data_IF_313301930411
#
_entry.id   IF_313301930411
#
_cell.length_a   1.000
_cell.length_b   1.000
_cell.length_c   1.000
_cell.angle_alpha   90.00
_cell.angle_beta   90.00
_cell.angle_gamma   90.00
#
_symmetry.space_group_name_H-M   'P 1'
#
loop_
_entity.id
_entity.type
_entity.pdbx_description
1 polymer ?
#
# COMPACT_ATOMS: atom_id res chain seq x y z
N UNK A 1 0.79 24.63 25.51
CA UNK A 1 -0.50 24.20 25.54
C UNK A 1 -0.21 22.35 25.10
N UNK A 2 -1.37 21.63 25.27
CA UNK A 2 -1.52 20.12 24.87
C UNK A 2 -2.06 20.20 23.19
N UNK A 3 -0.99 19.88 22.73
CA UNK A 3 -1.75 19.51 21.55
C UNK A 3 -2.04 17.89 21.21
N UNK A 4 -3.26 17.99 20.96
CA UNK A 4 -3.91 16.44 20.69
C UNK A 4 -3.62 15.83 19.28
N UNK A 5 -2.65 14.72 18.78
CA UNK A 5 -2.71 13.84 17.71
C UNK A 5 -3.63 12.96 17.78
N UNK A 6 -4.68 12.65 17.14
CA UNK A 6 -5.43 11.21 17.60
C UNK A 6 -5.11 10.01 16.47
N UNK A 7 -5.20 8.68 16.97
CA UNK A 7 -5.28 7.77 16.06
C UNK A 7 -5.78 7.60 15.05
N UNK A 8 -6.39 7.99 13.47
CA UNK A 8 -7.45 7.86 12.77
C UNK A 8 -7.90 6.31 12.88
N UNK A 9 -9.52 6.43 13.42
CA UNK A 9 -10.30 5.24 12.78
C UNK A 9 -9.77 4.41 11.54
N UNK A 10 -9.68 2.85 11.54
CA UNK A 10 -9.78 2.33 10.32
C UNK A 10 -10.79 1.25 10.03
N UNK A 11 -11.34 0.89 9.19
CA UNK A 11 -12.17 -0.11 8.34
C UNK A 11 -11.36 -0.76 7.63
N UNK A 12 -11.16 -1.95 7.29
CA UNK A 12 -10.64 -2.99 7.18
C UNK A 12 -11.24 -4.38 6.71
N UNK A 13 -11.55 -4.57 5.62
CA UNK A 13 -12.18 -5.27 4.99
C UNK A 13 -11.65 -6.41 4.04
N UNK A 14 -11.59 -8.12 4.17
CA UNK A 14 -10.77 -8.78 3.22
C UNK A 14 -11.39 -9.66 2.19
N UNK A 15 -11.32 -10.77 1.67
CA UNK A 15 -11.92 -11.41 1.73
C UNK A 15 -10.92 -12.56 0.29
N UNK A 16 -10.70 -14.09 0.47
CA UNK A 16 -9.93 -14.78 -0.28
C UNK A 16 -10.78 -15.88 -0.83
N UNK A 17 -10.82 -16.58 -1.88
CA UNK A 17 -11.13 -17.55 -2.51
C UNK A 17 -10.57 -18.27 -3.53
N UNK A 18 -10.56 -19.33 -3.48
CA UNK A 18 -9.62 -20.82 -4.36
C UNK A 18 -10.45 -20.95 -5.05
N UNK A 19 -10.28 -20.43 -6.62
CA UNK A 19 -10.86 -20.34 -7.57
C UNK A 19 -10.59 -21.68 -8.54
N UNK A 20 -9.64 -22.76 -7.68
CA UNK A 20 -9.30 -24.09 -8.04
C UNK A 20 -8.54 -24.25 -7.27
N UNK A 21 -7.85 -25.50 -6.89
CA UNK A 21 -7.20 -26.18 -5.71
C UNK A 21 -5.61 -25.51 -5.55
N UNK A 22 -5.36 -24.99 -6.51
CA UNK A 22 -3.91 -24.24 -7.06
C UNK A 22 -4.08 -22.88 -7.14
N UNK A 23 -5.02 -22.26 -7.24
CA UNK A 23 -5.30 -20.76 -7.24
C UNK A 23 -6.25 -20.27 -6.55
N UNK A 24 -5.31 -19.24 -6.04
CA UNK A 24 -6.34 -18.50 -4.89
C UNK A 24 -6.13 -16.79 -5.40
N UNK A 25 -7.18 -16.18 -5.31
CA UNK A 25 -7.33 -14.48 -5.61
C UNK A 25 -8.43 -14.46 -4.01
N UNK A 26 -7.53 -12.68 -3.66
CA UNK A 26 -7.50 -12.23 -2.62
C UNK A 26 -7.75 -10.76 -3.22
N UNK A 27 -8.75 -10.04 -2.35
CA UNK A 27 -8.88 -8.83 -1.99
C UNK A 27 -9.51 -8.10 -1.14
N UNK A 28 -9.04 -7.04 -1.17
CA UNK A 28 -9.18 -6.02 0.38
C UNK A 28 -9.34 -4.83 0.23
N UNK A 29 -9.77 -4.12 1.24
CA UNK A 29 -10.23 -2.57 1.37
C UNK A 29 -9.99 -1.82 2.21
N UNK A 30 -9.23 -1.04 2.50
CA UNK A 30 -9.09 0.26 3.66
C UNK A 30 -9.49 1.02 3.62
N UNK A 31 -10.22 1.85 4.56
CA UNK A 31 -10.31 3.23 4.71
C UNK A 31 -10.08 3.69 6.30
N UNK A 32 -9.72 4.66 5.99
CA UNK A 32 -8.95 5.71 7.00
C UNK A 32 -10.01 7.07 7.33
N UNK A 33 -9.82 7.05 8.32
CA UNK A 33 -10.73 8.26 9.19
C UNK A 33 -9.81 9.48 9.29
N UNK A 34 -8.81 9.44 8.36
CA UNK A 34 -7.45 10.12 8.96
C UNK A 34 -7.85 11.62 8.52
N UNK A 35 -8.72 12.07 7.62
CA UNK A 35 -9.19 13.84 7.53
C UNK A 35 -9.84 13.86 9.59
N UNK A 36 -10.86 13.15 9.69
CA UNK A 36 -11.57 13.23 10.99
C UNK A 36 -10.98 13.34 11.89
N UNK A 37 -9.15 12.84 12.05
CA UNK A 37 -8.82 12.40 13.52
C UNK A 37 -8.59 14.03 13.88
N UNK A 38 -8.24 14.41 15.41
CA UNK A 38 -7.82 15.77 15.90
C UNK A 38 -6.20 15.73 15.24
N UNK A 39 -5.85 16.44 14.75
CA UNK A 39 -4.64 16.84 14.60
C UNK A 39 -4.19 16.83 13.29
N UNK A 40 -5.03 15.72 12.72
CA UNK A 40 -5.10 15.82 11.48
C UNK A 40 -4.01 16.98 10.22
N UNK A 41 -3.78 16.43 9.53
CA UNK A 41 -2.36 17.10 8.73
C UNK A 41 -3.41 17.27 7.47
N UNK A 42 -4.76 17.18 7.14
CA UNK A 42 -5.59 17.03 5.95
C UNK A 42 -6.53 18.16 6.39
N UNK A 43 -6.52 19.16 5.63
CA UNK A 43 -7.90 20.31 6.39
C UNK A 43 -8.74 20.30 5.21
N UNK A 44 -8.61 20.27 3.70
CA UNK A 44 -9.07 20.96 2.90
C UNK A 44 -9.49 19.85 1.94
N UNK A 45 -8.37 18.53 1.92
CA UNK A 45 -8.54 16.80 1.19
C UNK A 45 -9.77 16.01 1.57
N UNK A 46 -9.83 14.79 1.38
CA UNK A 46 -10.90 14.06 2.10
C UNK A 46 -10.12 12.59 2.95
N UNK A 47 -10.61 11.73 3.07
CA UNK A 47 -10.13 10.54 4.07
C UNK A 47 -9.69 9.63 2.70
N UNK A 48 -8.48 9.24 3.07
CA UNK A 48 -7.30 7.88 2.71
C UNK A 48 -8.21 6.73 2.29
N UNK A 49 -8.32 5.83 1.59
CA UNK A 49 -8.69 4.64 1.16
C UNK A 49 -7.38 4.25 0.04
N UNK A 50 -7.77 2.65 0.74
CA UNK A 50 -6.54 1.73 -0.17
C UNK A 50 -7.51 0.61 -0.60
N UNK A 51 -7.10 0.18 -1.83
CA UNK A 51 -7.57 -1.13 -2.54
C UNK A 51 -6.65 -2.16 -3.06
N UNK A 52 -6.78 -3.26 -2.75
CA UNK A 52 -5.89 -4.68 -2.75
C UNK A 52 -6.65 -5.68 -3.74
N UNK A 53 -5.52 -6.25 -4.55
CA UNK A 53 -6.36 -7.16 -5.62
C UNK A 53 -5.15 -7.82 -5.94
N UNK A 54 -4.47 -9.14 -5.45
CA UNK A 54 -3.82 -10.21 -5.16
C UNK A 54 -4.46 -11.99 -5.78
N UNK A 55 -3.24 -12.45 -6.11
CA UNK A 55 -3.47 -13.92 -6.61
C UNK A 55 -2.18 -14.54 -6.19
N UNK A 56 -2.71 -15.62 -6.28
CA UNK A 56 -1.18 -16.55 -6.16
C UNK A 56 -1.46 -18.17 -6.63
N UNK A 57 -0.58 -18.63 -7.48
CA UNK A 57 -0.85 -19.70 -7.97
C UNK A 57 0.79 -21.13 -7.59
N UNK A 58 -0.25 -22.03 -7.00
CA UNK A 58 0.84 -23.53 -6.94
C UNK A 58 1.01 -24.66 -8.06
N UNK A 59 2.44 -24.15 -8.77
CA UNK A 59 2.40 -24.43 -10.04
C UNK A 59 2.56 -25.94 -9.94
N UNK A 60 3.24 -26.58 -9.00
CA UNK A 60 3.54 -27.55 -8.15
C UNK A 60 3.51 -27.55 -6.38
N UNK A 61 3.74 -28.55 -6.11
CA UNK A 61 3.73 -28.89 -5.07
C UNK A 61 5.04 -28.31 -4.23
N UNK A 62 6.10 -27.90 -4.93
CA UNK A 62 7.17 -27.03 -4.66
C UNK A 62 7.02 -25.61 -5.15
N UNK A 63 6.77 -25.15 -5.67
CA UNK A 63 6.65 -23.91 -6.12
C UNK A 63 5.43 -23.27 -6.26
N UNK A 64 5.26 -22.18 -5.87
CA UNK A 64 4.24 -21.07 -5.93
C UNK A 64 4.50 -19.79 -6.38
N UNK A 65 4.18 -19.09 -7.29
CA UNK A 65 4.04 -17.77 -7.59
C UNK A 65 2.85 -16.88 -7.19
N UNK A 66 3.18 -15.91 -6.95
CA UNK A 66 1.88 -14.40 -6.50
C UNK A 66 2.15 -12.91 -7.36
N UNK A 67 1.10 -12.32 -7.99
CA UNK A 67 1.21 -11.25 -8.05
C UNK A 67 -0.01 -10.62 -7.66
N UNK A 68 0.36 -9.18 -7.78
CA UNK A 68 -0.67 -8.15 -7.04
C UNK A 68 -0.87 -6.91 -7.11
N UNK A 69 -1.66 -5.69 -6.70
CA UNK A 69 -1.89 -4.43 -6.89
C UNK A 69 -2.45 -3.83 -5.75
N UNK A 70 -2.03 -2.43 -5.67
CA UNK A 70 -2.42 -1.76 -4.84
C UNK A 70 -3.00 -0.72 -5.09
N UNK A 71 -3.61 -0.32 -5.16
CA UNK A 71 -4.40 1.30 -5.15
C UNK A 71 -4.26 2.26 -3.83
N UNK A 72 -3.30 3.13 -3.16
CA UNK A 72 -3.73 3.94 -2.62
C UNK A 72 -4.12 5.19 -2.90
N UNK A 73 -5.40 5.73 -2.40
CA UNK A 73 -5.65 7.53 -2.30
C UNK A 73 -5.61 7.98 -0.92
N UNK A 74 -4.52 8.79 -1.31
CA UNK A 74 -4.24 9.98 0.05
C UNK A 74 -5.00 10.92 -0.05
N UNK A 75 -6.20 11.21 0.87
CA UNK A 75 -6.64 12.00 0.91
C UNK A 75 -6.40 14.01 1.01
N UNK A 76 -5.14 14.41 0.89
CA UNK A 76 -4.66 15.49 0.50
C UNK A 76 -4.97 15.94 -0.63
N UNK A 77 -5.09 17.25 -0.37
CA UNK A 77 -5.67 17.90 -1.39
C UNK A 77 -4.23 18.92 -1.79
N UNK A 78 -4.17 19.98 -2.69
CA UNK A 78 -2.82 20.53 -3.11
C UNK A 78 -2.35 21.87 -1.70
N UNK A 79 -4.16 22.22 -0.79
CA UNK A 79 -3.53 23.23 -0.26
C UNK A 79 -3.20 22.39 1.50
N UNK A 80 -3.28 21.15 1.25
CA UNK A 80 -2.68 20.29 2.83
C UNK A 80 -1.25 20.14 2.36
N UNK A 81 -0.69 19.89 1.12
CA UNK A 81 0.72 19.22 0.82
C UNK A 81 1.85 20.52 1.23
N UNK A 82 3.11 20.07 1.99
CA UNK A 82 4.10 20.89 2.56
C UNK A 82 5.37 20.30 2.34
N UNK A 83 6.57 20.62 2.17
CA UNK A 83 7.49 19.82 2.24
C UNK A 83 7.51 18.90 3.45
N UNK A 84 7.04 19.08 4.32
CA UNK A 84 7.58 18.35 5.74
C UNK A 84 6.02 17.02 5.58
N UNK A 85 5.07 17.21 4.75
CA UNK A 85 3.84 16.53 4.40
C UNK A 85 3.03 16.43 3.26
N UNK A 86 3.79 14.96 2.76
CA UNK A 86 3.35 15.11 0.94
C UNK A 86 3.13 13.49 1.05
N UNK A 87 1.93 13.34 1.59
CA UNK A 87 1.46 11.55 0.64
C UNK A 87 0.71 11.69 -0.62
N UNK A 88 1.36 10.86 -1.43
CA UNK A 88 0.89 11.37 -2.77
C UNK A 88 0.35 9.93 -3.68
N UNK A 89 -1.25 10.40 -4.10
CA UNK A 89 -1.73 8.80 -4.72
C UNK A 89 -0.66 7.70 -4.90
N UNK A 90 -0.65 6.64 -5.25
CA UNK A 90 0.11 5.52 -5.57
C UNK A 90 -0.27 4.47 -6.05
N UNK A 91 -0.20 3.83 -7.19
CA UNK A 91 -0.16 1.97 -7.39
C UNK A 91 0.60 1.74 -7.49
N UNK A 92 0.70 0.23 -6.85
CA UNK A 92 2.08 -0.32 -6.29
C UNK A 92 1.56 -1.77 -6.94
N UNK A 93 2.97 -2.19 -7.65
CA UNK A 93 2.55 -3.47 -8.12
C UNK A 93 3.55 -4.67 -7.29
N UNK A 94 2.97 -5.70 -7.10
CA UNK A 94 4.18 -6.73 -6.52
C UNK A 94 3.62 -7.94 -7.20
N UNK A 95 5.31 -8.62 -6.91
CA UNK A 95 5.33 -10.41 -7.66
C UNK A 95 6.07 -10.64 -6.62
N UNK A 96 5.84 -12.08 -6.20
CA UNK A 96 6.62 -12.87 -5.64
C UNK A 96 6.63 -14.28 -5.76
N UNK A 97 7.34 -14.82 -5.17
CA UNK A 97 7.59 -16.38 -5.40
C UNK A 97 8.03 -17.11 -3.99
N UNK A 98 7.48 -18.31 -4.12
CA UNK A 98 7.79 -19.31 -2.44
C UNK A 98 8.37 -20.94 -3.40
N UNK A 99 9.26 -20.85 -2.32
CA UNK A 99 10.10 -22.34 -2.67
C UNK A 99 9.53 -23.56 -1.31
N UNK A 100 9.16 -24.35 -1.58
CA UNK A 100 8.49 -24.99 -0.65
C UNK A 100 9.85 -26.27 -0.44
N UNK A 101 11.02 -26.40 0.58
CA UNK A 101 11.93 -27.38 0.46
C UNK A 101 10.97 -28.69 0.86
N UNK A 102 10.34 -28.64 1.91
CA UNK A 102 9.44 -29.87 2.43
C UNK A 102 8.06 -29.18 3.24
N UNK A 103 7.60 -30.33 3.93
CA UNK A 103 6.23 -29.67 4.41
C UNK A 103 6.46 -28.78 5.59
N UNK A 104 7.43 -29.00 6.04
CA UNK A 104 7.54 -27.62 7.12
C UNK A 104 8.58 -26.90 6.76
N UNK A 105 9.27 -26.80 5.89
CA UNK A 105 10.46 -25.19 5.35
C UNK A 105 10.14 -24.79 4.31
N UNK A 106 9.94 -23.36 3.95
CA UNK A 106 9.58 -22.20 3.01
C UNK A 106 10.16 -21.06 2.84
N UNK A 107 10.71 -21.39 1.84
CA UNK A 107 11.48 -20.14 1.35
C UNK A 107 10.48 -19.07 0.60
N UNK A 108 10.28 -17.79 0.69
CA UNK A 108 9.93 -17.08 0.23
C UNK A 108 10.46 -15.74 -0.29
N UNK A 109 9.89 -15.58 -1.38
CA UNK A 109 10.98 -13.53 -2.07
C UNK A 109 9.40 -13.08 -2.62
N UNK A 110 10.02 -11.78 -2.08
CA UNK A 110 8.88 -10.48 -2.72
C UNK A 110 9.04 -9.47 -3.57
N UNK A 111 8.96 -8.75 -4.08
CA UNK A 111 9.18 -7.08 -5.02
C UNK A 111 8.06 -6.73 -5.00
N UNK A 112 8.04 -5.19 -4.67
CA UNK A 112 6.92 -4.68 -4.81
C UNK A 112 7.71 -3.18 -5.74
N UNK A 113 6.74 -2.71 -6.35
CA UNK A 113 7.47 -1.01 -7.23
C UNK A 113 5.77 -0.49 -6.78
N UNK A 114 5.79 0.85 -6.42
CA UNK A 114 5.03 1.58 -6.09
C UNK A 114 5.33 3.17 -7.43
N UNK A 115 4.16 2.93 -8.12
CA UNK A 115 4.08 4.63 -9.27
C UNK A 115 3.28 5.39 -8.60
N UNK A 116 4.04 6.27 -8.03
CA UNK A 116 3.57 7.98 -7.57
C UNK A 116 2.72 8.65 -8.89
N UNK A 117 1.91 9.48 -8.44
CA UNK A 117 1.17 10.71 -9.22
C UNK A 117 2.94 11.88 -9.11
N UNK A 118 2.20 12.79 -9.47
CA UNK A 118 2.82 14.49 -9.48
C UNK A 118 2.18 15.04 -8.80
N UNK A 119 2.79 15.87 -8.21
CA UNK A 119 1.77 17.06 -7.57
C UNK A 119 2.26 17.94 -7.74
N UNK A 120 1.83 19.30 -8.25
CA UNK A 120 2.24 20.53 -8.46
C UNK A 120 1.45 21.83 -8.00
N UNK A 121 2.08 22.07 -6.65
CA UNK A 121 1.77 22.77 -5.70
C UNK A 121 2.08 24.08 -5.77
N UNK A 122 1.39 25.62 -5.90
CA UNK A 122 2.07 26.38 -5.93
C UNK A 122 2.77 26.92 -5.10
N UNK A 123 4.27 27.35 -5.60
CA UNK A 123 5.25 27.31 -4.88
C UNK A 123 5.19 28.72 -3.41
N UNK A 124 5.94 28.51 -2.63
CA UNK A 124 6.17 29.76 -1.29
C UNK A 124 6.77 31.38 -1.85
N UNK A 125 7.18 31.15 -3.16
CA UNK A 125 7.59 32.50 -3.90
C UNK A 125 6.46 32.84 -5.31
N UNK A 126 5.81 33.54 -5.35
CA UNK A 126 4.88 34.04 -6.47
C UNK A 126 5.92 33.55 -8.01
N UNK A 127 5.25 32.89 -8.64
CA UNK A 127 5.10 32.34 -9.39
C UNK A 127 6.34 31.05 -10.01
N UNK A 128 6.47 30.34 -8.92
CA UNK A 128 7.19 29.48 -8.64
C UNK A 128 6.05 28.27 -8.57
N UNK A 129 6.01 26.73 -9.20
CA UNK A 129 5.39 25.46 -8.65
C UNK A 129 6.65 24.82 -8.37
N UNK A 130 5.80 23.90 -6.76
CA UNK A 130 6.89 22.91 -6.70
C UNK A 130 6.28 21.60 -6.95
N UNK A 131 6.90 20.92 -7.68
CA UNK A 131 6.76 19.66 -8.39
C UNK A 131 7.35 18.53 -7.16
N UNK A 132 6.20 17.55 -6.40
CA UNK A 132 6.56 16.53 -5.76
C UNK A 132 6.48 15.22 -6.31
N UNK A 133 7.58 14.37 -6.06
CA UNK A 133 7.35 13.13 -6.73
C UNK A 133 8.33 11.93 -5.91
N UNK A 134 7.86 11.49 -5.77
CA UNK A 134 8.16 9.79 -5.59
C UNK A 134 8.50 8.34 -5.92
N UNK A 135 9.28 7.64 -5.32
CA UNK A 135 9.61 6.34 -6.17
C UNK A 135 10.18 5.60 -5.08
N UNK A 136 9.30 4.08 -4.74
CA UNK A 136 9.49 3.00 -4.33
C UNK A 136 9.74 1.67 -4.39
N UNK A 137 10.75 0.86 -3.47
CA UNK A 137 11.24 -0.10 -4.22
C UNK A 137 10.84 -1.16 -3.10
N UNK A 138 10.59 -2.11 -2.70
CA UNK A 138 10.61 -3.03 -1.92
C UNK A 138 11.26 -4.46 -1.70
N UNK A 139 11.92 -4.87 -2.06
CA UNK A 139 12.27 -6.57 -1.59
C UNK A 139 11.80 -7.01 -0.04
N UNK A 140 11.46 -8.26 0.00
CA UNK A 140 11.17 -9.08 1.12
C UNK A 140 11.70 -10.35 0.51
N UNK A 141 12.29 -10.91 1.81
CA UNK A 141 12.43 -12.77 2.34
C UNK A 141 11.99 -12.90 3.24
N UNK A 142 11.54 -14.00 3.63
CA UNK A 142 10.92 -14.72 4.57
C UNK A 142 11.51 -16.50 4.26
N UNK A 143 11.78 -16.65 5.53
CA UNK A 143 11.82 -18.00 5.90
C UNK A 143 10.75 -18.85 6.86
N UNK A 144 9.89 -19.49 6.83
CA UNK A 144 8.60 -20.06 7.38
C UNK A 144 9.34 -21.65 7.75
N UNK A 145 9.29 -22.07 8.94
CA UNK A 145 9.30 -22.84 9.62
C UNK A 145 8.60 -23.51 10.68
N UNK A 146 7.79 -24.76 10.12
CA UNK A 146 6.45 -25.70 11.03
C UNK A 146 7.48 -26.38 11.86
N UNK A 147 7.28 -26.29 13.24
CA UNK A 147 7.65 -27.27 14.14
C UNK A 147 6.53 -28.33 14.57
#
# INVERSE_FOLDING_TARGET
GKVRSDIPAILTVGAEYSVIPSVRVAAGFHYYWDKDAKGSAIKEGSNTWEAILGAEWDINSKWLVSAGVQRTQYGFADADISDLNYNINSTALCIGGAYKFNNRMKLNVGYMHSFYGEHNVAGAAAGMNDIYTRKNDAVGVSFDIRF
#
